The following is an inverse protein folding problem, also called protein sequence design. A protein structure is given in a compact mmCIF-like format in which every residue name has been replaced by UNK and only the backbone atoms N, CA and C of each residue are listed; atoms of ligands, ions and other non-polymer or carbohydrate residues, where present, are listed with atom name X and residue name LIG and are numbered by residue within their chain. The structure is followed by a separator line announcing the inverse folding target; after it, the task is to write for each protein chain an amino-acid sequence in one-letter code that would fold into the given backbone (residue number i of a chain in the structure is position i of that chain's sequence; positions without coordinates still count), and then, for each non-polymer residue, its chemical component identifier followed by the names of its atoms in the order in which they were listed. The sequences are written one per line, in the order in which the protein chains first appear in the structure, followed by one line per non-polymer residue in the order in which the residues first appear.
data_IF_003267837106
#
_entry.id   IF_003267837106
#
_cell.length_a   1.000
_cell.length_b   1.000
_cell.length_c   1.000
_cell.angle_alpha   90.00
_cell.angle_beta   90.00
_cell.angle_gamma   90.00
#
_symmetry.space_group_name_H-M   'P 1'
#
loop_
_entity.id
_entity.type
_entity.pdbx_description
1 polymer ?
#
# COMPACT_ATOMS: atom_id res chain seq x y z
N UNK A 1 0.59 -20.85 -14.45
CA UNK A 1 0.35 -19.42 -14.61
C UNK A 1 -1.28 -19.13 -13.85
N UNK A 2 -1.21 -18.12 -12.65
CA UNK A 2 -1.65 -17.77 -11.13
C UNK A 2 -2.42 -16.91 -12.16
N UNK A 3 -3.61 -17.11 -12.40
CA UNK A 3 -5.50 -16.53 -12.89
C UNK A 3 -5.72 -15.61 -11.88
N UNK A 4 -5.55 -14.89 -11.34
CA UNK A 4 -6.06 -13.92 -10.03
C UNK A 4 -7.09 -13.53 -10.92
N UNK A 5 -8.12 -13.28 -10.32
CA UNK A 5 -9.44 -12.98 -10.74
C UNK A 5 -10.02 -11.91 -9.86
N UNK A 6 -9.87 -10.69 -9.64
CA UNK A 6 -10.10 -9.60 -8.58
C UNK A 6 -11.29 -8.79 -9.21
N UNK A 7 -12.57 -8.85 -8.66
CA UNK A 7 -13.34 -7.86 -9.14
C UNK A 7 -13.16 -6.49 -9.73
N UNK A 8 -13.87 -5.39 -10.50
CA UNK A 8 -13.29 -4.32 -10.45
C UNK A 8 -13.52 -3.41 -9.54
N UNK A 9 -12.64 -1.80 -9.61
CA UNK A 9 -12.55 -0.49 -8.74
C UNK A 9 -12.71 -0.53 -7.90
N UNK A 10 -12.45 -1.45 -7.06
CA UNK A 10 -12.69 -0.61 -5.26
C UNK A 10 -11.33 -0.97 -4.90
N UNK A 11 -9.91 -1.17 -5.06
CA UNK A 11 -8.55 -1.48 -4.48
C UNK A 11 -7.97 -0.01 -4.51
N UNK A 12 -7.30 0.65 -3.35
CA UNK A 12 -7.08 2.13 -3.73
C UNK A 12 -5.93 2.73 -2.83
N UNK A 13 -4.79 2.75 -3.21
CA UNK A 13 -3.48 3.50 -1.96
C UNK A 13 -3.75 4.60 -1.97
N UNK A 14 -3.53 4.96 -0.44
CA UNK A 14 -3.19 6.24 0.16
C UNK A 14 -1.28 6.17 0.00
N UNK A 15 -0.98 6.95 -0.74
CA UNK A 15 0.41 7.44 -0.56
C UNK A 15 0.91 8.86 0.51
N UNK A 16 1.47 8.58 1.35
CA UNK A 16 2.19 9.44 2.38
C UNK A 16 3.38 10.11 1.94
N UNK A 17 3.55 11.18 2.63
CA UNK A 17 5.40 11.73 2.70
C UNK A 17 5.76 11.83 4.07
N UNK A 18 7.30 11.37 3.99
CA UNK A 18 7.57 11.38 5.10
C UNK A 18 8.30 12.53 5.48
N UNK A 19 8.04 13.33 7.49
CA UNK A 19 8.57 13.87 7.61
C UNK A 19 9.06 13.97 8.83
N UNK A 20 10.76 14.35 8.60
CA UNK A 20 11.66 13.78 9.18
C UNK A 20 11.54 14.53 10.79
N UNK A 21 11.43 16.01 10.69
CA UNK A 21 11.16 16.85 12.28
C UNK A 21 10.01 16.20 12.96
N UNK A 22 9.01 15.94 12.04
CA UNK A 22 7.81 15.04 13.28
C UNK A 22 7.50 13.56 13.56
N UNK A 23 8.92 12.83 12.70
CA UNK A 23 9.46 11.61 13.05
C UNK A 23 7.47 10.62 12.28
N UNK A 24 7.03 11.07 11.67
CA UNK A 24 5.68 10.94 10.99
C UNK A 24 5.63 10.31 9.38
N UNK A 25 4.81 10.18 9.24
CA UNK A 25 3.96 9.93 7.31
C UNK A 25 2.77 11.10 7.94
N UNK A 26 3.02 12.03 6.96
CA UNK A 26 2.11 13.12 6.87
C UNK A 26 1.47 13.16 4.92
N UNK A 27 0.32 14.15 4.65
CA UNK A 27 0.01 14.09 3.12
C UNK A 27 -0.39 13.23 2.33
N UNK A 28 -1.76 12.21 2.88
CA UNK A 28 -1.88 11.63 2.66
C UNK A 28 -3.00 11.75 1.16
N UNK A 29 -2.63 10.70 0.06
CA UNK A 29 -3.07 11.40 -1.39
C UNK A 29 -3.50 9.88 -1.27
N UNK A 30 -5.20 9.52 -1.47
CA UNK A 30 -5.46 8.67 -2.83
C UNK A 30 -5.78 8.21 -3.68
N UNK A 31 -5.06 7.27 -3.79
CA UNK A 31 -5.35 7.12 -5.59
C UNK A 31 -6.41 5.67 -5.95
N UNK A 32 -7.35 5.53 -7.03
CA UNK A 32 -7.61 4.51 -7.24
C UNK A 32 -6.85 3.37 -7.75
N UNK A 33 -6.66 1.81 -7.63
CA UNK A 33 -5.97 1.13 -8.29
C UNK A 33 -6.83 0.21 -9.24
N UNK A 34 -6.93 0.39 -10.85
CA UNK A 34 -7.74 -0.49 -11.41
C UNK A 34 -6.75 -1.83 -11.63
N UNK A 35 -7.36 -2.77 -11.48
CA UNK A 35 -6.84 -4.60 -12.18
C UNK A 35 -5.85 -4.12 -13.13
N UNK A 36 -5.11 -4.75 -13.05
CA UNK A 36 -3.42 -4.50 -13.77
C UNK A 36 -3.04 -3.44 -13.40
N UNK A 37 -3.08 -2.29 -12.47
CA UNK A 37 -2.05 -1.31 -12.19
C UNK A 37 -0.95 -2.07 -11.20
N UNK A 38 0.01 -2.01 -12.26
CA UNK A 38 1.27 -2.13 -11.47
C UNK A 38 1.90 -0.70 -10.59
N UNK A 39 2.70 -0.84 -9.51
CA UNK A 39 3.71 -0.06 -8.78
C UNK A 39 4.95 -0.64 -8.24
N UNK A 40 6.04 0.08 -8.93
CA UNK A 40 6.97 -0.50 -8.11
C UNK A 40 7.85 0.64 -7.35
N UNK A 41 8.78 0.73 -6.23
CA UNK A 41 9.74 1.72 -5.30
C UNK A 41 10.47 0.75 -4.49
N UNK A 42 11.66 2.01 -3.89
CA UNK A 42 12.74 1.20 -3.49
C UNK A 42 12.29 1.02 -2.22
N UNK A 43 12.86 -0.05 -1.18
CA UNK A 43 13.35 0.32 0.13
C UNK A 43 13.78 1.92 0.50
N UNK A 44 12.80 2.08 1.99
CA UNK A 44 13.45 3.59 2.15
C UNK A 44 11.76 4.31 2.83
N UNK A 45 11.75 5.49 2.90
CA UNK A 45 10.35 6.25 3.53
C UNK A 45 10.21 7.09 2.37
N UNK A 46 10.50 7.06 1.03
CA UNK A 46 10.28 7.51 0.21
C UNK A 46 8.60 7.31 -0.21
N UNK A 47 8.42 5.70 -0.18
CA UNK A 47 7.37 5.73 -0.69
C UNK A 47 6.18 4.71 0.34
N UNK A 48 5.98 5.07 0.98
CA UNK A 48 4.74 5.25 2.48
C UNK A 48 3.49 4.91 1.70
N UNK A 49 2.90 3.85 2.10
CA UNK A 49 1.72 3.71 1.89
C UNK A 49 1.03 2.85 2.75
N UNK A 50 -0.56 3.16 2.22
CA UNK A 50 -1.23 2.22 3.13
C UNK A 50 -2.68 1.78 1.95
N UNK A 51 -2.59 0.20 1.68
CA UNK A 51 -3.60 -0.13 0.73
C UNK A 51 -4.75 -0.32 1.32
N UNK A 52 -5.75 -0.07 0.68
CA UNK A 52 -7.35 -0.14 1.22
C UNK A 52 -8.19 -1.02 0.13
N UNK A 53 -9.28 -1.04 0.62
CA UNK A 53 -10.63 -1.84 -0.40
C UNK A 53 -11.84 -0.64 -0.17
N UNK A 54 -12.47 -0.11 -0.69
CA UNK A 54 -13.22 0.55 -0.90
C UNK A 54 -14.56 -0.09 -0.69
N UNK A 55 -14.79 -1.23 -0.65
CA UNK A 55 -16.60 -2.10 -1.29
C UNK A 55 -16.61 -2.37 0.48
N UNK A 56 -17.95 -2.84 0.46
CA UNK A 56 -18.72 -3.62 1.56
C UNK A 56 -17.91 -4.98 2.03
N UNK A 57 -17.84 -5.24 3.00
CA UNK A 57 -17.56 -6.43 3.21
C UNK A 57 -17.76 -7.80 3.01
N UNK A 58 -19.32 -7.79 2.13
CA UNK A 58 -20.03 -8.55 1.09
C UNK A 58 -19.82 -8.38 -0.12
N UNK A 59 -18.67 -7.51 -0.76
CA UNK A 59 -17.88 -7.41 -1.99
C UNK A 59 -16.72 -8.60 -2.17
N UNK A 60 -16.93 -8.81 -3.47
CA UNK A 60 -15.84 -10.00 -4.06
C UNK A 60 -14.48 -9.73 -3.50
N UNK A 61 -13.58 -9.89 -2.94
CA UNK A 61 -12.03 -9.26 -2.41
C UNK A 61 -10.93 -9.09 -3.79
N UNK A 62 -10.47 -7.99 -3.31
CA UNK A 62 -9.87 -7.09 -4.07
C UNK A 62 -7.86 -8.14 -4.08
N UNK A 63 -7.50 -8.97 -4.78
CA UNK A 63 -6.28 -9.80 -4.66
C UNK A 63 -4.90 -8.80 -5.31
N UNK A 64 -4.24 -8.27 -5.00
CA UNK A 64 -2.73 -8.08 -5.42
C UNK A 64 -1.38 -8.77 -5.40
N UNK A 65 -0.94 -9.14 -6.04
CA UNK A 65 0.70 -9.79 -5.74
C UNK A 65 1.66 -8.39 -5.91
N UNK A 66 2.42 -8.91 -4.74
CA UNK A 66 3.51 -8.10 -4.51
C UNK A 66 4.94 -8.86 -4.70
N UNK A 67 6.33 -8.70 -5.13
CA UNK A 67 7.24 -9.39 -5.32
C UNK A 67 8.33 -8.39 -4.74
N UNK A 68 8.85 -9.31 -3.80
CA UNK A 68 9.95 -8.21 -3.09
C UNK A 68 11.57 -8.28 -3.57
N UNK A 69 12.49 -8.43 -3.58
CA UNK A 69 13.96 -8.16 -4.02
C UNK A 69 14.97 -8.38 -3.03
N UNK A 70 13.75 -9.36 -1.47
CA UNK A 70 14.66 -10.09 -0.74
C UNK A 70 14.48 -11.66 -0.30
N UNK A 71 15.53 -12.08 0.26
CA UNK A 71 15.35 -13.83 0.54
C UNK A 71 13.98 -13.67 1.35
N UNK A 72 13.33 -15.12 0.55
CA UNK A 72 12.11 -15.83 1.83
C UNK A 72 12.22 -15.57 2.57
N UNK A 73 13.26 -15.70 3.54
CA UNK A 73 13.43 -16.19 5.17
C UNK A 73 13.14 -14.19 5.73
N UNK A 74 13.36 -13.40 4.68
CA UNK A 74 13.41 -11.55 5.47
C UNK A 74 12.52 -11.10 5.27
N UNK A 75 10.98 -12.14 4.25
CA UNK A 75 9.61 -11.27 3.71
C UNK A 75 9.21 -10.60 5.76
N UNK A 76 9.12 -11.61 6.05
CA UNK A 76 8.42 -10.83 7.33
C UNK A 76 8.82 -9.72 8.19
N UNK A 77 10.17 -9.45 8.21
CA UNK A 77 10.77 -8.64 8.80
C UNK A 77 11.74 -7.71 7.61
N UNK A 78 11.69 -7.56 6.67
CA UNK A 78 11.87 -6.67 6.02
C UNK A 78 11.54 -5.67 5.16
N UNK A 79 10.49 -6.02 4.89
CA UNK A 79 9.42 -5.37 3.42
C UNK A 79 8.40 -4.60 3.84
N UNK A 80 8.52 -4.67 5.38
CA UNK A 80 7.18 -3.34 6.08
C UNK A 80 8.21 -2.75 7.17
N UNK A 81 8.48 -0.85 6.67
CA UNK A 81 9.00 -0.52 8.10
C UNK A 81 7.48 0.35 8.74
N UNK A 82 6.97 0.16 9.62
CA UNK A 82 5.72 0.53 10.34
C UNK A 82 5.79 1.92 10.75
N UNK A 83 5.37 3.09 10.01
CA UNK A 83 5.75 4.25 11.05
C UNK A 83 4.29 4.84 11.15
N UNK A 84 4.14 5.76 12.08
CA UNK A 84 3.31 6.46 12.84
C UNK A 84 3.00 7.42 11.37
N UNK A 85 1.20 7.62 11.74
CA UNK A 85 0.58 8.75 10.58
C UNK A 85 0.09 9.37 11.41
N UNK A 86 0.59 11.17 10.60
CA UNK A 86 -0.51 12.30 11.49
C UNK A 86 -1.77 12.28 11.44
N UNK A 87 -2.45 12.05 12.50
CA UNK A 87 -3.81 11.83 12.60
C UNK A 87 -4.62 12.92 11.44
N UNK A 88 -3.88 14.21 11.34
CA UNK A 88 -4.70 15.27 10.42
C UNK A 88 -4.47 14.90 8.90
N UNK A 89 -3.59 13.75 8.73
CA UNK A 89 -3.08 13.65 7.40
C UNK A 89 -4.53 12.82 6.36
N UNK A 90 -5.37 12.34 7.39
CA UNK A 90 -7.16 11.37 7.09
C UNK A 90 -7.86 12.78 7.08
N UNK A 91 -7.67 13.57 7.31
CA UNK A 91 -9.03 15.17 6.93
C UNK A 91 -9.32 14.95 5.23
#
# INVERSE_FOLDING_TARGET
MVRLRGARRRAHRIAYRWNEAACCAIDARKHARPTGAVSYVRAGREAIHRLGHAGAKTDAPAISLHVYGVAGERVATHVNDVVAVDARAHA
#
